data_IF_615321991131
#
_entry.id   IF_615321991131
#
_cell.length_a   1.000
_cell.length_b   1.000
_cell.length_c   1.000
_cell.angle_alpha   90.00
_cell.angle_beta   90.00
_cell.angle_gamma   90.00
#
_symmetry.space_group_name_H-M   'P 1'
#
loop_
_entity.id
_entity.type
_entity.pdbx_description
1 polymer ?
#
# COMPACT_ATOMS: atom_id res chain seq x y z
N UNK A 1 40.90 -36.21 66.24
CA UNK A 1 40.20 -35.19 66.38
C UNK A 1 40.85 -34.39 65.48
N UNK A 2 40.38 -33.20 65.08
CA UNK A 2 38.59 -33.15 64.72
C UNK A 2 38.36 -33.89 63.21
N UNK A 3 37.36 -34.39 62.66
CA UNK A 3 36.08 -32.84 62.66
C UNK A 3 36.50 -32.40 61.17
N UNK A 4 35.48 -32.58 60.20
CA UNK A 4 34.80 -32.83 59.28
C UNK A 4 34.44 -32.45 57.89
N UNK A 5 33.46 -33.18 56.78
CA UNK A 5 32.05 -33.60 57.00
C UNK A 5 31.91 -34.85 56.41
N UNK A 6 30.97 -34.50 55.26
CA UNK A 6 30.48 -35.00 54.05
C UNK A 6 29.21 -35.41 53.56
N UNK A 7 29.13 -35.64 52.16
CA UNK A 7 27.87 -35.23 51.50
C UNK A 7 27.50 -36.53 50.07
N UNK A 8 26.16 -36.52 49.86
CA UNK A 8 26.01 -37.84 49.01
C UNK A 8 25.25 -37.28 47.78
N UNK A 9 25.40 -38.21 46.34
CA UNK A 9 24.43 -38.12 45.66
C UNK A 9 24.25 -36.75 44.91
N UNK A 10 23.60 -37.46 43.96
CA UNK A 10 22.63 -37.90 42.99
C UNK A 10 23.26 -38.54 41.66
N UNK A 11 22.90 -39.76 41.15
CA UNK A 11 23.16 -40.69 40.21
C UNK A 11 21.99 -40.13 38.77
N UNK A 12 22.21 -39.90 38.03
CA UNK A 12 21.29 -40.02 36.34
C UNK A 12 21.00 -41.41 36.23
N UNK A 13 20.31 -42.01 35.71
CA UNK A 13 19.42 -43.32 35.33
C UNK A 13 19.65 -42.90 33.94
N UNK A 14 20.62 -43.73 33.01
CA UNK A 14 20.42 -43.69 31.36
C UNK A 14 19.01 -44.86 31.53
N UNK A 15 18.21 -44.60 30.49
CA UNK A 15 17.24 -45.70 30.06
C UNK A 15 17.41 -46.68 29.10
N UNK A 16 17.22 -47.62 28.78
CA UNK A 16 17.47 -48.21 27.47
C UNK A 16 16.48 -49.25 26.82
N UNK A 17 16.47 -49.62 25.32
CA UNK A 17 15.71 -50.26 24.83
C UNK A 17 13.94 -50.22 24.96
N UNK A 18 13.76 -49.90 23.88
CA UNK A 18 11.98 -50.86 23.44
C UNK A 18 12.21 -51.00 21.63
N UNK A 19 12.19 -51.88 20.55
CA UNK A 19 11.95 -51.98 19.82
C UNK A 19 10.69 -52.99 19.86
N UNK A 20 9.88 -52.43 18.71
CA UNK A 20 8.46 -53.36 18.80
C UNK A 20 8.04 -53.13 17.49
N UNK A 21 8.05 -53.76 16.46
CA UNK A 21 7.68 -53.92 14.96
C UNK A 21 6.35 -54.88 15.08
N UNK A 22 5.03 -53.95 15.08
CA UNK A 22 3.21 -54.81 14.44
C UNK A 22 3.55 -54.09 13.17
N UNK A 23 3.10 -55.31 12.37
CA UNK A 23 2.24 -54.84 11.11
C UNK A 23 0.81 -55.07 11.24
N UNK A 24 -0.14 -53.81 11.21
CA UNK A 24 -1.69 -54.23 10.63
C UNK A 24 -2.26 -53.82 9.47
N UNK A 25 -2.41 -54.14 8.39
CA UNK A 25 -2.81 -54.56 7.13
C UNK A 25 -4.46 -53.90 7.57
N UNK A 26 -4.94 -52.58 7.19
CA UNK A 26 -6.24 -52.03 7.34
C UNK A 26 -6.77 -52.22 5.83
N UNK A 27 -7.89 -53.57 5.58
CA UNK A 27 -8.93 -54.19 4.64
C UNK A 27 -9.56 -52.83 4.59
N UNK A 28 -9.06 -51.70 3.49
CA UNK A 28 -10.11 -51.07 2.89
C UNK A 28 -11.10 -52.05 2.09
N UNK A 29 -12.55 -52.33 2.23
CA UNK A 29 -13.36 -53.26 1.56
C UNK A 29 -14.31 -52.10 0.26
N UNK A 30 -14.15 -52.20 -0.97
CA UNK A 30 -14.76 -51.33 -2.25
C UNK A 30 -15.89 -51.75 -1.92
N UNK A 31 -16.87 -50.71 -1.69
CA UNK A 31 -18.09 -50.70 -2.11
C UNK A 31 -18.53 -49.75 -3.54
N UNK A 32 -18.94 -50.34 -4.36
CA UNK A 32 -19.47 -49.72 -5.79
C UNK A 32 -20.30 -48.76 -6.12
N UNK A 33 -20.05 -47.30 -6.35
CA UNK A 33 -21.56 -46.57 -6.30
C UNK A 33 -21.58 -46.15 -7.60
N UNK A 34 -22.89 -46.56 -8.21
CA UNK A 34 -23.04 -46.36 -9.50
C UNK A 34 -23.21 -44.99 -9.98
N UNK A 35 -22.37 -44.67 -10.93
CA UNK A 35 -22.62 -43.17 -11.32
C UNK A 35 -23.55 -43.35 -12.77
N UNK A 36 -24.54 -41.78 -12.30
CA UNK A 36 -25.76 -41.72 -13.14
C UNK A 36 -25.09 -40.70 -14.87
N UNK A 37 -26.05 -40.69 -16.06
CA UNK A 37 -25.22 -40.49 -16.70
C UNK A 37 -25.31 -39.03 -17.31
N UNK A 38 -24.36 -38.66 -17.59
CA UNK A 38 -24.05 -36.98 -18.45
C UNK A 38 -25.22 -37.06 -19.18
N UNK A 39 -26.21 -36.34 -19.08
CA UNK A 39 -27.08 -35.54 -20.40
C UNK A 39 -26.35 -34.28 -20.99
N UNK A 40 -25.89 -34.25 -21.69
CA UNK A 40 -25.17 -33.36 -23.06
C UNK A 40 -26.53 -32.16 -23.05
N UNK A 41 -26.37 -31.04 -22.13
CA UNK A 41 -27.30 -29.82 -22.32
C UNK A 41 -27.00 -28.99 -24.06
N UNK A 42 -27.40 -29.25 -24.73
CA UNK A 42 -27.16 -28.47 -25.97
C UNK A 42 -28.26 -27.02 -26.19
N UNK A 43 -27.58 -25.87 -25.68
CA UNK A 43 -28.18 -24.47 -25.80
C UNK A 43 -27.34 -23.90 -27.32
N UNK A 44 -28.25 -24.07 -27.85
CA UNK A 44 -27.49 -23.29 -29.27
C UNK A 44 -27.81 -21.84 -29.77
N UNK A 45 -26.60 -21.17 -29.36
CA UNK A 45 -26.35 -20.05 -29.59
C UNK A 45 -26.90 -19.48 -31.11
N UNK A 46 -27.90 -18.55 -31.43
CA UNK A 46 -27.90 -17.61 -32.63
C UNK A 46 -27.12 -16.12 -32.46
N UNK A 47 -26.24 -15.64 -33.13
CA UNK A 47 -25.52 -14.73 -33.37
C UNK A 47 -26.36 -13.48 -33.77
N UNK A 48 -26.29 -12.20 -33.22
CA UNK A 48 -27.36 -11.14 -34.24
C UNK A 48 -26.40 -10.13 -33.97
N UNK A 49 -26.04 -9.55 -35.48
CA UNK A 49 -25.52 -8.15 -35.87
C UNK A 49 -23.82 -7.47 -35.11
N UNK A 50 -23.25 -7.65 -35.77
CA UNK A 50 -22.37 -6.89 -35.88
C UNK A 50 -22.43 -5.28 -36.20
N UNK A 51 -21.74 -4.23 -35.21
CA UNK A 51 -21.90 -3.12 -35.48
C UNK A 51 -20.40 -2.44 -35.70
N UNK A 52 -19.94 -2.33 -36.95
CA UNK A 52 -18.67 -1.64 -36.79
C UNK A 52 -18.78 0.18 -36.63
N UNK A 53 -18.00 0.44 -35.73
CA UNK A 53 -17.24 1.78 -35.74
C UNK A 53 -15.74 1.75 -36.68
N UNK A 54 -16.13 2.38 -37.74
CA UNK A 54 -14.80 3.11 -38.63
C UNK A 54 -14.50 4.33 -37.15
N UNK A 55 -13.21 3.88 -36.79
CA UNK A 55 -12.32 5.41 -36.55
C UNK A 55 -11.48 6.01 -37.85
N UNK A 56 -12.11 7.13 -38.32
CA UNK A 56 -11.14 7.58 -39.31
C UNK A 56 -9.78 8.28 -38.40
N UNK A 57 -8.78 7.93 -38.81
CA UNK A 57 -7.63 8.32 -38.62
C UNK A 57 -7.56 9.70 -39.49
N UNK A 58 -7.22 10.97 -38.95
CA UNK A 58 -6.62 11.98 -39.59
C UNK A 58 -5.54 12.08 -39.29
N UNK A 59 -4.63 11.76 -40.32
CA UNK A 59 -3.52 12.34 -40.18
C UNK A 59 -2.94 13.44 -40.92
N UNK A 60 -1.94 14.19 -40.00
CA UNK A 60 -1.92 15.77 -40.26
C UNK A 60 -0.73 15.60 -39.93
N UNK A 61 -0.32 16.27 -41.55
CA UNK A 61 1.41 16.35 -41.85
C UNK A 61 2.34 17.46 -41.02
N UNK A 62 3.48 16.81 -40.50
CA UNK A 62 4.48 17.89 -39.52
C UNK A 62 5.31 18.34 -40.72
N UNK A 63 5.14 19.49 -41.05
CA UNK A 63 6.12 20.22 -42.12
C UNK A 63 7.70 20.64 -41.26
N UNK A 64 8.45 21.00 -41.77
CA UNK A 64 9.70 20.92 -41.35
C UNK A 64 10.73 22.17 -41.09
N UNK A 65 11.30 22.78 -40.40
CA UNK A 65 12.53 23.54 -40.02
C UNK A 65 12.45 24.80 -41.46
N UNK A 66 13.10 26.44 -40.29
CA UNK A 66 14.40 25.86 -40.08
C UNK A 66 14.56 26.79 -38.92
N UNK A 67 15.99 26.71 -38.03
CA UNK A 67 16.48 27.21 -37.05
C UNK A 67 17.06 28.96 -37.42
N UNK A 68 16.96 29.55 -36.25
CA UNK A 68 17.61 30.75 -36.06
C UNK A 68 18.82 30.93 -34.64
N UNK A 69 20.14 31.13 -35.01
CA UNK A 69 20.63 30.97 -34.28
C UNK A 69 21.29 32.27 -33.57
N UNK A 70 21.52 32.55 -32.07
CA UNK A 70 21.39 33.97 -31.62
C UNK A 70 23.13 33.26 -30.57
N UNK A 71 23.86 34.02 -31.06
CA UNK A 71 25.82 33.48 -30.84
C UNK A 71 25.63 34.64 -29.18
N UNK A 72 26.10 34.29 -27.92
CA UNK A 72 26.33 34.95 -26.72
C UNK A 72 27.85 34.55 -26.61
N UNK A 73 28.73 35.43 -26.32
CA UNK A 73 29.87 35.26 -25.14
C UNK A 73 30.31 35.76 -23.72
N UNK A 74 30.66 34.58 -23.19
CA UNK A 74 30.89 35.26 -21.84
C UNK A 74 31.81 34.32 -20.89
N UNK A 75 33.36 34.71 -21.41
CA UNK A 75 34.23 34.49 -20.13
C UNK A 75 34.16 33.64 -18.99
N UNK A 76 35.02 32.77 -19.39
CA UNK A 76 35.75 31.81 -18.35
C UNK A 76 36.41 32.22 -17.37
N UNK A 77 36.44 32.21 -15.74
CA UNK A 77 36.85 32.16 -14.58
C UNK A 77 36.93 30.96 -13.70
N UNK A 78 38.20 30.61 -13.31
CA UNK A 78 38.10 29.48 -12.20
C UNK A 78 38.53 29.99 -10.73
N UNK A 79 37.71 29.38 -9.98
CA UNK A 79 38.09 29.29 -8.24
C UNK A 79 37.40 28.08 -7.87
N UNK A 80 38.60 27.48 -7.08
CA UNK A 80 38.17 26.14 -5.94
C UNK A 80 37.17 27.47 -4.81
N UNK A 81 36.57 26.75 -3.76
CA UNK A 81 36.93 26.47 -2.34
C UNK A 81 35.98 25.78 -2.07
N UNK A 82 35.66 24.71 -1.43
CA UNK A 82 34.52 24.85 -0.06
C UNK A 82 35.13 25.72 1.04
N UNK A 83 34.43 25.83 2.01
CA UNK A 83 34.24 25.29 3.61
C UNK A 83 32.88 24.37 3.65
N UNK A 84 32.57 23.66 4.60
CA UNK A 84 31.74 23.04 5.93
C UNK A 84 31.26 24.12 6.47
N UNK A 85 30.25 24.30 6.69
CA UNK A 85 29.35 24.54 8.20
C UNK A 85 27.50 23.96 7.63
N UNK A 86 27.11 23.83 8.85
CA UNK A 86 25.51 23.16 9.10
C UNK A 86 24.64 24.37 10.08
N UNK A 87 23.67 24.21 10.44
CA UNK A 87 22.41 25.55 10.80
C UNK A 87 22.26 25.72 12.07
N UNK A 88 21.46 27.03 11.94
CA UNK A 88 20.84 27.66 12.96
C UNK A 88 19.53 28.46 12.62
N UNK A 89 18.12 29.02 12.50
CA UNK A 89 17.28 29.45 13.90
C UNK A 89 17.12 30.64 13.99
N UNK A 90 16.28 31.16 14.02
CA UNK A 90 15.72 32.25 14.73
C UNK A 90 15.97 33.64 14.77
N UNK A 91 14.82 34.63 14.77
CA UNK A 91 14.29 36.13 15.05
C UNK A 91 15.47 37.55 14.36
N UNK A 92 15.37 38.45 14.67
CA UNK A 92 14.51 39.06 14.02
C UNK A 92 14.85 40.44 13.72
N UNK A 93 13.96 41.33 12.79
CA UNK A 93 14.07 42.73 13.67
C UNK A 93 14.65 43.88 13.57
N UNK A 94 15.26 44.81 12.76
CA UNK A 94 15.38 46.64 12.92
C UNK A 94 14.93 47.33 11.73
N UNK A 95 13.91 47.77 11.19
CA UNK A 95 13.76 48.89 11.61
C UNK A 95 14.23 50.36 10.66
N UNK A 96 13.19 51.19 10.22
CA UNK A 96 13.67 52.73 10.17
C UNK A 96 14.92 52.45 8.32
N UNK A 97 14.66 53.54 7.65
CA UNK A 97 13.17 55.14 6.94
C UNK A 97 13.74 54.89 5.97
N UNK A 98 12.45 55.89 5.83
CA UNK A 98 12.00 57.20 5.51
C UNK A 98 10.29 57.56 4.23
N UNK A 99 9.87 58.26 4.77
CA UNK A 99 8.17 57.63 4.48
C UNK A 99 7.31 58.73 3.59
N UNK A 100 6.50 58.96 2.87
CA UNK A 100 5.69 59.76 2.30
C UNK A 100 3.89 59.38 2.61
N UNK A 101 3.51 60.05 3.10
CA UNK A 101 1.79 60.28 3.30
C UNK A 101 1.10 61.24 1.98
N UNK A 102 -0.17 61.00 1.81
CA UNK A 102 -1.54 61.41 1.83
C UNK A 102 -2.36 61.04 1.87
N UNK A 103 -3.23 60.90 2.92
CA UNK A 103 -4.74 61.00 3.22
C UNK A 103 -5.91 60.94 1.70
N UNK A 104 -6.74 59.97 1.86
CA UNK A 104 -7.99 59.92 2.35
C UNK A 104 -9.14 60.85 2.01
N UNK A 105 -10.51 60.18 1.67
CA UNK A 105 -11.73 61.09 1.69
C UNK A 105 -12.92 59.85 1.81
N UNK A 106 -13.24 60.20 3.42
CA UNK A 106 -14.64 59.36 3.69
C UNK A 106 -15.78 60.07 2.93
N UNK A 107 -17.29 59.90 2.76
CA UNK A 107 -18.22 60.33 2.54
C UNK A 107 -18.81 59.80 1.07
N UNK A 108 -19.71 58.84 1.18
CA UNK A 108 -21.30 58.43 1.89
C UNK A 108 -22.51 59.24 0.90
N UNK A 109 -23.46 58.43 0.73
CA UNK A 109 -24.46 58.84 0.28
C UNK A 109 -25.70 57.60 -0.17
N UNK A 110 -26.76 57.46 0.27
CA UNK A 110 -27.73 56.41 0.05
C UNK A 110 -28.77 56.68 -1.56
N UNK A 111 -28.83 55.22 -1.51
CA UNK A 111 -30.00 55.39 -2.51
C UNK A 111 -30.70 53.86 -2.42
N UNK A 112 -31.80 53.86 -1.99
CA UNK A 112 -32.79 52.29 -1.51
C UNK A 112 -33.36 52.28 -3.02
N UNK A 113 -33.28 51.18 -3.56
CA UNK A 113 -33.73 50.46 -4.45
C UNK A 113 -34.53 49.32 -4.02
N UNK A 114 -35.56 48.96 -3.57
CA UNK A 114 -36.12 47.97 -2.99
C UNK A 114 -37.30 46.91 -4.54
N UNK A 115 -36.52 45.72 -4.37
CA UNK A 115 -37.54 45.02 -5.18
C UNK A 115 -37.79 43.63 -4.48
N UNK A 116 -38.59 43.13 -4.39
CA UNK A 116 -39.46 42.56 -4.07
C UNK A 116 -39.47 41.42 -5.31
N UNK A 117 -38.89 40.12 -5.37
CA UNK A 117 -39.02 38.91 -6.21
C UNK A 117 -38.77 37.70 -5.78
N UNK A 118 -40.29 37.19 -5.80
CA UNK A 118 -40.44 35.73 -5.34
C UNK A 118 -39.97 34.63 -6.07
N UNK A 119 -39.85 33.15 -5.77
CA UNK A 119 -38.98 32.36 -6.35
C UNK A 119 -37.82 32.05 -6.37
N UNK A 120 -36.67 31.67 -6.33
CA UNK A 120 -36.99 29.60 -5.82
C UNK A 120 -36.27 29.25 -4.81
N UNK A 121 -36.24 28.26 -3.88
CA UNK A 121 -35.28 27.83 -3.26
C UNK A 121 -34.31 26.45 -3.86
N UNK A 122 -33.35 27.67 -3.86
CA UNK A 122 -31.99 27.44 -3.91
C UNK A 122 -31.13 26.68 -2.74
N UNK A 123 -31.36 26.31 -1.47
CA UNK A 123 -30.37 25.72 -0.60
C UNK A 123 -29.42 24.78 -1.62
N UNK A 124 -28.32 25.97 -0.98
CA UNK A 124 -26.71 25.30 -2.11
C UNK A 124 -26.72 23.94 -1.36
N UNK A 125 -26.78 23.04 -1.20
CA UNK A 125 -26.51 21.65 -0.97
C UNK A 125 -24.92 21.76 -1.11
N UNK A 126 -23.97 21.93 -0.12
CA UNK A 126 -22.48 21.95 -0.59
C UNK A 126 -21.90 20.40 -0.29
N UNK A 127 -22.51 19.46 -1.04
CA UNK A 127 -22.33 17.75 -1.14
C UNK A 127 -20.78 17.69 -1.07
N UNK A 128 -20.10 18.73 -0.82
CA UNK A 128 -19.03 18.50 -1.51
C UNK A 128 -17.47 18.34 -0.06
N UNK A 129 -18.32 18.97 0.63
CA UNK A 129 -17.78 18.71 2.20
C UNK A 129 -17.89 17.27 3.04
N UNK A 130 -18.06 16.17 2.63
CA UNK A 130 -18.41 14.59 2.93
C UNK A 130 -17.41 13.72 2.71
N UNK A 131 -16.42 14.62 1.55
CA UNK A 131 -14.92 13.50 1.22
C UNK A 131 -14.01 13.81 2.06
N UNK A 132 -14.48 13.96 3.45
CA UNK A 132 -12.88 13.71 4.24
C UNK A 132 -12.73 11.90 4.56
N UNK A 133 -11.78 11.41 3.40
CA UNK A 133 -10.91 10.68 3.56
C UNK A 133 -10.01 10.69 4.49
N UNK A 134 -10.28 10.47 5.86
CA UNK A 134 -9.63 9.85 7.08
C UNK A 134 -8.55 9.87 6.78
N UNK A 135 -7.35 10.58 6.65
CA UNK A 135 -6.00 9.78 6.56
C UNK A 135 -5.39 9.22 7.69
N UNK A 136 -6.09 8.33 7.99
CA UNK A 136 -5.58 7.33 9.19
C UNK A 136 -4.32 6.37 9.02
N UNK A 137 -3.65 7.51 9.84
CA UNK A 137 -1.53 6.97 9.53
C UNK A 137 -1.87 5.44 8.95
N UNK A 138 -1.05 5.12 7.93
CA UNK A 138 -0.85 3.53 7.28
C UNK A 138 0.00 3.12 8.30
N UNK A 139 -0.77 2.23 9.21
CA UNK A 139 0.31 1.19 9.92
C UNK A 139 0.38 -0.06 9.45
N UNK A 140 1.05 -1.23 9.53
CA UNK A 140 0.95 -2.87 9.38
C UNK A 140 0.15 -3.52 9.85
N UNK A 141 -0.12 -4.15 9.41
CA UNK A 141 -1.64 -4.96 10.13
C UNK A 141 -2.84 -3.99 10.59
N UNK A 142 -3.51 -2.83 9.95
CA UNK A 142 -4.49 -2.09 9.69
C UNK A 142 -5.89 -2.77 9.33
N UNK A 143 -5.83 -3.96 8.49
CA UNK A 143 -6.86 -4.55 7.60
C UNK A 143 -7.29 -4.08 6.50
N UNK A 144 -6.42 -3.30 6.17
CA UNK A 144 -6.87 -2.06 5.50
C UNK A 144 -5.66 -2.06 4.14
N UNK A 145 -4.92 -0.64 3.92
CA UNK A 145 -3.56 -0.06 3.14
C UNK A 145 -2.24 -0.58 3.88
N UNK A 146 -2.42 -1.23 4.73
CA UNK A 146 -1.36 -1.97 5.86
C UNK A 146 -1.53 -3.20 5.54
N UNK A 147 -2.68 -3.82 5.12
CA UNK A 147 -2.80 -5.38 4.70
C UNK A 147 -2.99 -6.05 6.14
N UNK A 148 -2.81 -7.31 6.38
CA UNK A 148 -3.17 -8.18 7.68
C UNK A 148 -4.70 -8.21 8.11
N UNK A 149 -4.88 -8.41 9.21
CA UNK A 149 -6.09 -8.98 9.66
C UNK A 149 -6.94 -7.95 10.88
N UNK A 150 -8.08 -7.55 10.86
CA UNK A 150 -8.55 -6.36 11.55
C UNK A 150 -10.13 -6.84 11.75
N UNK A 151 -10.42 -7.09 12.72
CA UNK A 151 -11.41 -8.04 13.33
C UNK A 151 -11.84 -7.41 14.59
N UNK A 152 -13.30 -7.02 14.10
CA UNK A 152 -14.35 -5.97 15.39
C UNK A 152 -14.29 -6.68 16.21
N UNK A 153 -13.68 -8.03 16.75
CA UNK A 153 -14.53 -8.52 18.17
C UNK A 153 -15.54 -9.22 18.32
N UNK A 154 -16.61 -9.62 17.00
CA UNK A 154 -17.80 -9.89 17.18
C UNK A 154 -17.53 -11.59 17.08
N UNK A 155 -18.61 -12.66 17.64
CA UNK A 155 -18.86 -13.91 17.63
C UNK A 155 -18.29 -14.23 16.10
N UNK A 156 -18.66 -13.80 15.23
CA UNK A 156 -18.64 -14.13 13.85
C UNK A 156 -17.15 -14.51 12.68
N UNK A 157 -17.28 -13.59 13.38
CA UNK A 157 -15.54 -12.88 12.68
C UNK A 157 -14.75 -13.52 12.28
N UNK A 158 -14.47 -14.37 12.95
CA UNK A 158 -13.03 -15.48 12.70
C UNK A 158 -13.72 -16.84 11.57
N UNK A 159 -15.21 -16.66 11.81
CA UNK A 159 -15.79 -17.86 10.75
C UNK A 159 -15.78 -17.49 9.44
N UNK A 160 -16.02 -16.11 9.18
CA UNK A 160 -16.02 -15.21 8.32
C UNK A 160 -14.71 -15.48 7.69
N UNK A 161 -14.02 -14.91 8.49
CA UNK A 161 -11.70 -15.09 7.85
C UNK A 161 -11.63 -16.18 7.72
N UNK A 162 -12.28 -18.11 8.47
CA UNK A 162 -12.05 -18.96 7.90
C UNK A 162 -12.75 -19.58 6.57
N UNK A 163 -13.95 -18.72 6.39
CA UNK A 163 -14.07 -19.34 4.91
C UNK A 163 -13.51 -18.84 4.05
N UNK A 164 -13.04 -16.22 4.18
CA UNK A 164 -12.50 -16.27 2.85
C UNK A 164 -10.93 -17.51 2.98
N UNK A 165 -10.49 -17.75 3.50
CA UNK A 165 -9.22 -18.16 3.46
C UNK A 165 -9.43 -19.69 2.96
N UNK A 166 -10.98 -20.51 3.06
CA UNK A 166 -10.76 -21.44 2.22
C UNK A 166 -11.07 -21.29 0.66
N UNK A 167 -11.83 -20.34 0.71
CA UNK A 167 -12.25 -19.52 -0.34
C UNK A 167 -11.19 -19.46 -1.70
N UNK A 168 -9.78 -18.68 -1.06
CA UNK A 168 -8.83 -18.79 -1.64
C UNK A 168 -7.65 -19.89 -2.38
N UNK A 169 -8.31 -21.32 -0.90
CA UNK A 169 -7.58 -22.39 -1.48
C UNK A 169 -8.40 -22.52 -2.53
N UNK A 170 -9.51 -22.29 -2.90
CA UNK A 170 -10.30 -22.57 -4.11
C UNK A 170 -9.50 -22.43 -5.59
N UNK A 171 -8.75 -21.06 -5.46
CA UNK A 171 -8.09 -20.72 -6.62
C UNK A 171 -6.73 -21.30 -6.99
N UNK A 172 -6.50 -22.75 -6.74
CA UNK A 172 -5.05 -23.38 -6.90
C UNK A 172 -4.43 -22.97 -5.71
N UNK A 173 -4.35 -21.75 -4.73
CA UNK A 173 -3.09 -20.91 -4.20
C UNK A 173 -2.78 -19.68 -5.03
N UNK A 174 -3.61 -19.31 -6.21
CA UNK A 174 -3.12 -18.05 -7.09
C UNK A 174 -3.33 -17.09 -6.34
N UNK A 175 -4.47 -16.95 -5.97
CA UNK A 175 -5.09 -15.78 -4.99
C UNK A 175 -4.99 -15.80 -3.39
N UNK A 176 -4.58 -14.71 -2.79
CA UNK A 176 -4.30 -14.67 -1.19
C UNK A 176 -5.12 -13.25 -0.60
N UNK A 177 -5.38 -13.68 0.52
CA UNK A 177 -6.11 -12.58 1.20
C UNK A 177 -4.63 -11.62 1.62
N UNK A 178 -4.81 -10.18 1.17
CA UNK A 178 -3.53 -9.32 1.73
C UNK A 178 -4.28 -8.33 2.86
N UNK A 179 -5.38 -8.36 2.94
CA UNK A 179 -6.10 -7.35 4.17
C UNK A 179 -7.76 -7.86 4.69
N UNK A 180 -7.73 -8.46 5.50
CA UNK A 180 -9.22 -8.53 6.04
C UNK A 180 -9.77 -7.86 7.01
N UNK A 181 -11.08 -7.43 7.09
CA UNK A 181 -11.72 -6.20 8.05
C UNK A 181 -12.53 -7.16 8.02
N UNK A 182 -13.19 -6.56 9.87
CA UNK A 182 -14.54 -6.80 9.67
C UNK A 182 -15.06 -5.50 10.52
N UNK A 183 -16.11 -5.17 10.21
CA UNK A 183 -17.03 -4.16 10.72
C UNK A 183 -18.22 -4.75 11.59
N UNK A 184 -18.12 -3.32 12.69
CA UNK A 184 -19.70 -4.06 14.02
C UNK A 184 -20.78 -3.72 13.34
N UNK A 185 -20.99 -2.92 12.04
CA UNK A 185 -22.06 -2.95 11.29
C UNK A 185 -22.54 -4.13 9.99
N UNK A 186 -21.88 -5.48 10.43
CA UNK A 186 -22.15 -6.76 9.68
C UNK A 186 -21.31 -6.32 8.31
N UNK A 187 -20.32 -5.85 8.30
CA UNK A 187 -19.72 -5.47 6.75
C UNK A 187 -18.37 -6.20 7.00
N UNK A 188 -17.76 -7.05 5.91
CA UNK A 188 -16.51 -7.37 5.53
C UNK A 188 -16.25 -6.50 4.35
N UNK A 189 -14.75 -6.25 4.56
CA UNK A 189 -13.81 -5.73 3.41
C UNK A 189 -12.87 -6.79 3.02
N UNK A 190 -12.35 -7.24 2.21
CA UNK A 190 -11.19 -8.39 1.71
C UNK A 190 -10.90 -7.77 0.58
N UNK A 191 -9.18 -7.33 1.04
CA UNK A 191 -8.73 -7.02 -0.43
C UNK A 191 -7.47 -8.44 -0.56
N UNK A 192 -8.33 -8.34 -1.57
CA UNK A 192 -7.33 -10.14 -2.15
C UNK A 192 -6.06 -9.47 -3.42
N UNK A 193 -4.90 -10.34 -3.45
CA UNK A 193 -4.07 -10.22 -4.17
C UNK A 193 -3.45 -11.44 -5.17
N UNK A 194 -3.18 -11.00 -6.36
CA UNK A 194 -2.36 -12.79 -7.23
C UNK A 194 -1.30 -12.69 -7.12
N UNK A 195 -1.24 -13.55 -6.68
CA UNK A 195 0.77 -14.25 -6.31
C UNK A 195 1.41 -14.50 -7.50
N UNK A 196 0.94 -15.24 -8.61
CA UNK A 196 1.16 -15.29 -9.82
C UNK A 196 1.83 -13.75 -10.74
N UNK A 197 1.22 -12.69 -10.23
CA UNK A 197 1.43 -11.69 -10.90
C UNK A 197 2.69 -10.75 -10.11
N UNK A 198 3.44 -10.26 -10.92
CA UNK A 198 4.56 -9.10 -10.24
C UNK A 198 4.13 -8.11 -9.44
N UNK A 199 3.27 -7.82 -9.74
CA UNK A 199 2.55 -6.52 -9.19
C UNK A 199 1.66 -6.72 -8.08
N UNK A 200 1.18 -8.10 -7.58
CA UNK A 200 -0.44 -8.26 -6.75
C UNK A 200 -1.18 -7.87 -7.30
N UNK A 201 -1.55 -7.62 -8.15
CA UNK A 201 -2.58 -6.97 -9.03
C UNK A 201 -3.84 -8.23 -9.30
N UNK A 202 -4.73 -8.42 -8.67
CA UNK A 202 -5.32 -9.29 -9.10
C UNK A 202 -6.47 -8.42 -10.85
N UNK A 203 -7.19 -9.59 -11.18
CA UNK A 203 -8.01 -8.89 -12.63
C UNK A 203 -9.17 -9.13 -11.80
N UNK A 204 -10.84 -7.92 -12.89
CA UNK A 204 -11.77 -8.11 -12.76
C UNK A 204 -12.73 -9.48 -12.20
N UNK A 205 -12.16 -10.14 -13.39
CA UNK A 205 -12.36 -11.81 -13.25
C UNK A 205 -12.38 -12.13 -12.22
N UNK A 206 -11.00 -12.44 -11.38
CA UNK A 206 -10.95 -12.55 -10.13
C UNK A 206 -11.35 -12.09 -8.94
N UNK A 207 -11.33 -11.13 -8.65
CA UNK A 207 -12.66 -9.99 -8.07
C UNK A 207 -13.83 -10.69 -8.38
N UNK A 208 -14.49 -10.75 -9.42
CA UNK A 208 -15.79 -11.06 -9.80
C UNK A 208 -15.85 -12.61 -9.19
N UNK A 209 -14.73 -13.52 -9.62
CA UNK A 209 -15.07 -14.55 -9.00
C UNK A 209 -15.03 -15.04 -7.24
N UNK A 210 -13.97 -14.71 -7.01
CA UNK A 210 -13.82 -14.40 -5.78
C UNK A 210 -14.91 -13.98 -5.00
N UNK A 211 -15.47 -12.84 -5.49
CA UNK A 211 -16.85 -12.21 -4.50
C UNK A 211 -18.20 -13.42 -4.30
N UNK A 212 -18.09 -13.72 -6.11
CA UNK A 212 -19.38 -14.58 -6.34
C UNK A 212 -19.55 -16.01 -5.26
N UNK A 213 -18.14 -16.13 -4.84
CA UNK A 213 -17.80 -17.38 -4.36
C UNK A 213 -18.06 -17.80 -2.92
N UNK A 214 -17.28 -16.55 -2.32
CA UNK A 214 -17.30 -16.16 -0.98
C UNK A 214 -18.35 -15.67 -0.16
N UNK A 215 -19.37 -15.12 -1.42
CA UNK A 215 -20.66 -14.35 -1.05
C UNK A 215 -21.29 -15.70 -0.83
N UNK A 216 -21.59 -17.11 -1.84
CA UNK A 216 -22.23 -17.87 -1.45
C UNK A 216 -22.09 -19.16 -0.03
N UNK A 217 -20.45 -18.97 -0.04
CA UNK A 217 -20.70 -19.83 1.13
C UNK A 217 -20.99 -18.78 2.73
N UNK A 218 -20.69 -17.58 2.30
CA UNK A 218 -21.36 -16.62 3.58
C UNK A 218 -22.86 -17.41 3.43
N UNK A 219 -23.78 -16.92 2.34
CA UNK A 219 -25.01 -17.12 2.25
C UNK A 219 -25.51 -18.63 2.80
N UNK A 220 -24.50 -19.38 2.83
CA UNK A 220 -24.45 -21.36 3.71
C UNK A 220 -24.74 -21.06 5.04
N UNK A 221 -23.63 -19.98 5.62
CA UNK A 221 -23.07 -19.87 6.80
C UNK A 221 -24.20 -19.14 7.91
N UNK A 222 -25.41 -17.80 6.82
CA UNK A 222 -25.79 -17.12 7.62
C UNK A 222 -27.33 -18.54 7.34
N UNK A 223 -27.23 -19.20 6.51
CA UNK A 223 -28.58 -20.48 7.00
C UNK A 223 -28.53 -21.43 8.02
N UNK A 224 -26.99 -21.89 7.92
CA UNK A 224 -26.73 -22.85 8.66
C UNK A 224 -27.06 -21.56 10.41
N UNK A 225 -26.75 -20.35 10.89
CA UNK A 225 -26.67 -19.20 11.72
C UNK A 225 -25.35 -19.44 12.40
N UNK A 226 -24.23 -19.32 11.31
CA UNK A 226 -22.85 -19.78 11.77
C UNK A 226 -22.40 -18.08 12.39
N UNK A 227 -22.98 -17.34 10.96
CA UNK A 227 -22.83 -15.85 11.06
C UNK A 227 -23.97 -15.09 11.40
N UNK A 228 -23.74 -13.74 11.26
CA UNK A 228 -25.60 -13.17 11.29
C UNK A 228 -25.76 -12.65 10.10
N UNK A 229 -27.47 -12.61 9.97
CA UNK A 229 -28.21 -12.18 8.99
C UNK A 229 -27.42 -10.76 8.06
N UNK A 230 -27.86 -11.06 6.71
CA UNK A 230 -27.58 -9.55 5.77
C UNK A 230 -26.31 -8.57 5.88
N UNK A 231 -25.05 -9.67 5.89
CA UNK A 231 -24.06 -9.42 6.05
C UNK A 231 -23.74 -8.17 4.37
N UNK A 232 -23.02 -7.24 4.45
CA UNK A 232 -22.39 -6.93 3.38
C UNK A 232 -20.56 -7.04 3.29
N UNK A 233 -20.77 -7.31 1.65
CA UNK A 233 -19.27 -7.28 1.33
C UNK A 233 -18.62 -6.74 0.35
N UNK A 234 -17.33 -6.18 0.73
CA UNK A 234 -16.79 -5.26 0.08
C UNK A 234 -15.44 -6.13 -0.49
N UNK A 235 -14.96 -6.04 -1.72
CA UNK A 235 -13.99 -7.32 -2.54
C UNK A 235 -12.97 -5.97 -3.10
N UNK A 236 -11.68 -5.90 -3.19
CA UNK A 236 -10.79 -4.63 -3.88
C UNK A 236 -9.77 -5.68 -3.90
N UNK A 237 -9.11 -5.13 -4.60
CA UNK A 237 -7.20 -5.03 -4.49
C UNK A 237 -6.49 -3.83 -3.76
N UNK A 238 -5.66 -4.51 -3.17
CA UNK A 238 -4.29 -3.84 -2.40
C UNK A 238 -4.05 -2.40 -2.86
N UNK A 239 -4.11 -2.03 -4.06
CA UNK A 239 -3.66 -0.80 -5.01
C UNK A 239 -2.29 -0.51 -4.50
N UNK A 240 -1.72 0.61 -4.71
CA UNK A 240 -0.89 1.08 -4.53
C UNK A 240 -0.25 1.83 -3.48
N UNK A 241 -1.48 1.84 -2.08
CA UNK A 241 -1.17 2.41 -1.21
C UNK A 241 -0.20 1.44 -0.06
N UNK A 242 -0.70 0.53 -0.65
CA UNK A 242 -0.40 -1.22 0.74
C UNK A 242 1.12 -0.75 0.90
N UNK A 243 1.34 -1.63 1.92
CA UNK A 243 2.60 -1.77 3.22
C UNK A 243 3.47 -2.99 1.89
N UNK A 244 3.99 -2.80 1.79
CA UNK A 244 5.61 -3.70 1.66
C UNK A 244 6.01 -4.90 2.70
N UNK A 245 5.72 -5.86 2.77
CA UNK A 245 6.50 -7.05 3.51
C UNK A 245 7.75 -7.41 3.31
N UNK A 246 8.63 -7.08 4.66
CA UNK A 246 9.95 -6.86 4.83
C UNK A 246 10.78 -8.54 5.61
N UNK A 247 11.36 -8.85 5.02
CA UNK A 247 12.08 -9.25 3.91
C UNK A 247 10.87 -9.67 2.77
N UNK A 248 10.12 -10.39 2.96
CA UNK A 248 9.19 -11.08 2.23
C UNK A 248 8.84 -10.89 0.92
N UNK A 249 8.76 -9.68 0.48
CA UNK A 249 8.11 -8.71 -0.77
C UNK A 249 9.43 -7.66 -1.15
N UNK A 250 10.93 -7.86 -0.99
CA UNK A 250 11.68 -6.88 -1.10
C UNK A 250 12.03 -7.29 -2.45
N UNK A 251 11.81 -8.79 -2.73
CA UNK A 251 12.43 -9.21 -4.37
C UNK A 251 11.43 -8.85 -5.01
N UNK A 252 10.36 -9.03 -4.92
CA UNK A 252 8.92 -8.75 -5.68
C UNK A 252 8.87 -7.48 -6.23
N UNK A 253 9.23 -6.52 -5.63
CA UNK A 253 9.15 -5.49 -5.82
C UNK A 253 10.23 -4.45 -5.71
N UNK A 254 11.42 -4.77 -6.33
CA UNK A 254 12.56 -4.41 -6.18
C UNK A 254 12.97 -3.26 -6.64
N UNK A 255 12.23 -3.43 -8.45
CA UNK A 255 12.16 -2.64 -9.55
C UNK A 255 11.66 -1.40 -9.18
N UNK A 256 10.56 -1.30 -8.09
CA UNK A 256 9.78 -0.33 -8.22
C UNK A 256 10.12 1.03 -7.32
N UNK A 257 9.65 2.12 -6.95
CA UNK A 257 10.02 3.14 -6.27
C UNK A 257 9.30 2.69 -5.53
N UNK A 258 9.87 3.05 -3.79
CA UNK A 258 8.72 2.45 -2.64
C UNK A 258 8.87 4.27 -1.98
N UNK A 259 7.99 4.28 -0.88
CA UNK A 259 7.73 5.52 -0.11
C UNK A 259 8.49 4.68 1.05
N UNK A 260 9.49 5.30 1.96
CA UNK A 260 9.88 4.64 2.94
C UNK A 260 9.84 6.27 3.95
N UNK A 261 9.73 5.15 5.08
CA UNK A 261 10.01 5.71 6.25
C UNK A 261 10.27 5.11 7.59
N UNK A 262 11.59 5.55 8.24
CA UNK A 262 12.42 5.07 9.02
C UNK A 262 13.02 5.76 9.94
N UNK A 263 13.69 5.10 11.14
CA UNK A 263 14.37 6.06 12.05
C UNK A 263 15.41 6.04 12.11
N UNK A 264 16.26 6.97 12.06
CA UNK A 264 17.66 7.04 12.15
C UNK A 264 17.89 7.55 13.68
N UNK A 265 18.78 6.54 14.30
CA UNK A 265 19.54 6.90 15.55
C UNK A 265 20.79 7.77 15.69
N UNK A 266 20.59 8.87 16.39
CA UNK A 266 21.61 9.58 16.39
C UNK A 266 22.78 9.37 17.49
N UNK A 267 24.01 8.72 17.39
CA UNK A 267 24.81 8.47 18.64
C UNK A 267 25.77 9.74 19.60
N UNK A 268 25.06 11.07 19.23
CA UNK A 268 25.10 12.15 19.98
C UNK A 268 24.39 12.78 20.80
N UNK A 269 22.87 12.35 20.46
CA UNK A 269 21.62 12.95 21.10
C UNK A 269 20.62 11.82 21.41
N UNK A 270 20.20 11.67 22.60
CA UNK A 270 18.98 10.38 23.07
C UNK A 270 17.65 10.66 22.50
N UNK A 271 17.24 11.27 21.05
CA UNK A 271 16.47 11.35 20.52
C UNK A 271 16.92 10.35 19.21
N UNK A 272 15.64 9.37 18.67
CA UNK A 272 15.31 9.52 17.57
C UNK A 272 15.12 10.37 16.49
N UNK A 273 15.82 10.20 14.99
CA UNK A 273 15.09 10.98 14.24
C UNK A 273 14.04 10.14 13.30
N UNK A 274 12.90 10.67 13.52
CA UNK A 274 12.58 9.64 12.18
C UNK A 274 13.09 10.10 10.66
N UNK A 275 12.73 10.10 9.59
CA UNK A 275 13.42 10.26 8.17
C UNK A 275 12.41 9.39 7.30
N UNK A 276 11.91 10.42 6.00
CA UNK A 276 11.10 9.90 4.54
C UNK A 276 12.08 10.00 3.39
N UNK A 277 11.39 9.36 2.74
CA UNK A 277 11.52 9.62 0.82
C UNK A 277 11.40 8.46 0.26
N UNK A 278 11.45 9.04 -0.94
CA UNK A 278 11.04 8.15 -2.13
C UNK A 278 12.55 7.48 -2.65
N UNK A 279 12.49 6.02 -2.81
CA UNK A 279 13.71 5.78 -3.09
C UNK A 279 13.47 4.43 -3.97
N UNK A 280 14.80 3.96 -4.59
CA UNK A 280 14.75 2.50 -5.31
C UNK A 280 15.50 1.52 -4.28
N UNK A 281 15.08 0.07 -4.47
CA UNK A 281 15.83 -0.55 -3.81
C UNK A 281 17.33 -1.09 -4.38
N UNK A 282 18.33 -1.19 -3.89
CA UNK A 282 19.39 -1.76 -4.93
C UNK A 282 20.02 -3.01 -4.18
N UNK A 283 20.11 -3.18 -2.98
CA UNK A 283 20.32 -4.72 -2.51
C UNK A 283 19.63 -4.65 -0.93
N UNK A 284 19.18 -5.73 -0.95
CA UNK A 284 19.10 -5.91 0.92
C UNK A 284 19.42 -7.87 1.11
N UNK A 285 20.09 -7.55 2.01
CA UNK A 285 20.74 -9.19 2.91
C UNK A 285 19.63 -9.69 4.04
N UNK A 286 19.31 -10.64 3.81
CA UNK A 286 18.81 -11.53 5.02
C UNK A 286 19.65 -11.52 6.21
N UNK A 287 21.19 -11.82 6.25
CA UNK A 287 21.90 -12.40 7.10
C UNK A 287 22.09 -11.24 7.94
N UNK A 288 22.79 -10.15 7.23
CA UNK A 288 22.63 -8.78 7.53
C UNK A 288 20.99 -8.08 8.30
N UNK A 289 20.31 -8.57 7.73
CA UNK A 289 18.95 -7.58 7.88
C UNK A 289 18.83 -6.45 7.74
N UNK A 290 19.60 -6.14 6.49
CA UNK A 290 19.87 -4.93 5.96
C UNK A 290 19.27 -4.46 4.51
N UNK A 291 18.78 -3.43 4.53
CA UNK A 291 18.22 -2.46 2.79
C UNK A 291 19.51 -1.90 2.45
N UNK A 292 19.81 -1.45 1.17
CA UNK A 292 20.68 -0.18 0.60
C UNK A 292 19.78 0.38 -0.38
N UNK A 293 19.32 1.67 0.04
CA UNK A 293 18.68 1.87 -1.03
C UNK A 293 19.69 3.03 -1.66
N UNK A 294 18.66 3.57 -2.79
CA UNK A 294 19.18 5.42 -3.29
C UNK A 294 17.79 5.65 -3.60
N UNK A 295 17.97 6.88 -4.25
CA UNK A 295 16.83 8.02 -4.80
C UNK A 295 16.21 7.54 -5.70
N UNK A 296 14.91 7.22 -5.96
CA UNK A 296 14.07 7.07 -6.83
C UNK A 296 13.97 8.57 -8.04
N UNK A 297 14.05 8.00 -9.58
CA UNK A 297 14.01 9.22 -10.26
C UNK A 297 12.95 9.85 -10.64
N UNK A 298 12.20 10.32 -9.47
CA UNK A 298 10.67 10.77 -9.84
C UNK A 298 10.75 12.02 -9.30
N UNK A 299 9.93 12.74 -9.95
CA UNK A 299 9.65 14.45 -9.78
C UNK A 299 9.68 15.02 -8.54
N UNK A 300 9.71 14.40 -7.73
CA UNK A 300 9.43 14.77 -6.04
C UNK A 300 11.01 15.11 -5.49
N UNK A 301 12.16 13.77 -6.47
CA UNK A 301 13.42 14.15 -6.21
C UNK A 301 14.22 14.53 -7.03
N UNK A 302 13.24 14.96 -8.28
CA UNK A 302 14.61 15.91 -9.38
C UNK A 302 14.02 16.98 -9.28
N UNK A 303 12.80 17.45 -8.78
CA UNK A 303 12.61 19.13 -8.06
C UNK A 303 13.48 19.58 -7.26
N UNK A 304 13.95 19.08 -6.15
CA UNK A 304 15.30 19.19 -5.42
C UNK A 304 16.81 19.65 -6.25
N UNK A 305 16.52 19.25 -7.10
CA UNK A 305 17.70 19.75 -8.32
C UNK A 305 16.87 21.14 -9.30
N UNK A 306 16.13 21.28 -9.18
CA UNK A 306 15.02 22.24 -10.02
C UNK A 306 14.46 21.34 -11.22
N UNK A 307 13.08 22.01 -11.31
CA UNK A 307 12.40 21.50 -12.69
C UNK A 307 12.59 20.62 -13.38
N UNK A 308 11.94 19.83 -13.80
CA UNK A 308 12.40 18.78 -15.41
C UNK A 308 14.11 18.69 -15.53
N UNK A 309 14.72 18.58 -14.36
CA UNK A 309 16.12 18.23 -14.43
C UNK A 309 16.38 16.10 -14.20
N UNK A 310 16.83 15.58 -14.56
CA UNK A 310 17.40 14.56 -14.03
C UNK A 310 18.28 14.53 -13.10
N UNK A 311 17.99 13.38 -12.42
CA UNK A 311 18.82 13.26 -11.05
C UNK A 311 20.30 13.79 -11.50
N UNK A 312 21.20 14.48 -10.58
CA UNK A 312 22.66 14.33 -10.41
C UNK A 312 23.23 13.66 -10.39
N UNK A 313 24.90 13.67 -10.75
CA UNK A 313 25.56 12.18 -10.29
C UNK A 313 25.28 11.72 -9.23
N UNK A 314 25.72 13.13 -8.30
CA UNK A 314 26.12 12.80 -6.63
C UNK A 314 24.68 12.12 -6.43
N UNK A 315 23.16 12.19 -6.96
CA UNK A 315 21.91 11.71 -6.22
C UNK A 315 21.81 10.44 -6.85
N UNK A 316 22.13 10.23 -8.09
CA UNK A 316 22.24 9.06 -8.63
C UNK A 316 23.49 7.90 -7.80
N UNK A 317 24.30 8.59 -7.51
CA UNK A 317 25.72 7.51 -6.57
C UNK A 317 25.14 7.68 -4.77
N UNK A 318 24.46 8.49 -4.39
CA UNK A 318 23.72 8.31 -3.54
C UNK A 318 23.12 7.02 -2.81
N UNK A 319 23.98 6.79 -1.10
CA UNK A 319 23.17 5.39 -0.64
C UNK A 319 22.53 5.39 0.46
N UNK A 320 21.67 4.67 0.87
CA UNK A 320 21.26 4.81 2.39
C UNK A 320 21.34 3.28 2.82
N UNK A 321 21.89 3.42 3.98
CA UNK A 321 21.96 1.63 4.75
C UNK A 321 20.51 1.68 5.88
N UNK A 322 19.74 0.88 5.66
CA UNK A 322 18.65 1.07 6.99
C UNK A 322 18.57 -0.94 7.53
N UNK A 323 18.99 -1.20 9.13
CA UNK A 323 18.47 -1.99 9.61
C UNK A 323 16.57 -2.70 8.96
N UNK A 324 16.12 -3.43 9.07
CA UNK A 324 15.27 -4.04 8.74
C UNK A 324 14.25 -3.53 9.90
N UNK A 325 14.73 -3.79 11.06
CA UNK A 325 14.09 -2.96 12.35
C UNK A 325 13.95 -1.91 12.31
N UNK A 326 14.72 -0.46 11.71
CA UNK A 326 14.60 0.58 11.91
C UNK A 326 13.41 1.30 10.83
N UNK A 327 12.92 0.12 10.27
CA UNK A 327 12.12 0.90 9.00
C UNK A 327 10.41 0.89 9.73
N UNK A 328 9.95 1.77 9.46
CA UNK A 328 8.57 1.70 10.12
C UNK A 328 7.23 1.91 9.17
N UNK A 329 7.70 2.27 7.67
CA UNK A 329 6.94 1.85 6.74
C UNK A 329 7.58 2.23 5.40
N UNK A 330 7.08 1.21 4.66
CA UNK A 330 7.82 0.70 3.17
C UNK A 330 6.65 0.70 2.62
N UNK A 331 6.02 1.43 1.65
CA UNK A 331 4.89 1.27 0.56
C UNK A 331 5.41 1.53 -0.47
N UNK A 332 4.32 1.12 -1.79
CA UNK A 332 5.09 1.56 -3.08
C UNK A 332 4.21 3.15 -3.09
N UNK A 333 5.48 3.62 -4.24
CA UNK A 333 5.46 5.11 -4.78
C UNK A 333 4.29 5.09 -6.23
N UNK A 334 3.53 5.83 -5.83
CA UNK A 334 3.25 6.41 -7.63
C UNK A 334 2.97 7.70 -7.78
N UNK A 335 3.69 7.94 -9.11
CA UNK A 335 4.14 9.80 -9.14
C UNK A 335 1.77 9.92 -9.55
N UNK A 336 1.82 11.04 -9.04
CA UNK A 336 0.75 11.54 -9.65
C UNK A 336 0.51 13.04 -10.34
#
# INVERSE_FOLDING_TARGET
>A
MPLHQGAKEIKFLTSENRKMDLISSCNMRVSEISAPQNKSFSYGFRPLSNRNFEFSFWMHPSNLIPMKSSTLHAKKRNSQTEPVLKPTLIEEASMDNEDEEEQLLFGDLEDEALMDGDGDDLEGDNLEDQYVEDEAELYVGDGGGGGGISLAGTWWDKEALRIAEEVCQSFDGELKIYAFKTLSNSTIQVRIERLTNKSGSPTMEDIEAFSTTYRAWLDEAELAKIIPNDISLEVSSPGVERVVQIPEELDRFKDRPMYVKYVTEIVMSDSSSESDGVFRLISFDIETKCCTWGLADVRINREKAGKGRPLSKKQREWRLSTPFDSLRLVRLFSEI
#
